data_IF_564860800938
#
_entry.id   IF_564860800938
#
_cell.length_a   1.000
_cell.length_b   1.000
_cell.length_c   1.000
_cell.angle_alpha   90.00
_cell.angle_beta   90.00
_cell.angle_gamma   90.00
#
_symmetry.space_group_name_H-M   'P 1'
#
loop_
_entity.id
_entity.type
_entity.pdbx_description
1 polymer ?
#
# COMPACT_ATOMS: atom_id res chain seq x y z
N UNK A 1 -3.62 -15.27 -16.42
CA UNK A 1 -3.40 -14.90 -16.23
C UNK A 1 -3.72 -13.97 -16.34
N UNK A 2 -3.75 -13.93 -16.04
CA UNK A 2 -3.77 -12.77 -15.57
C UNK A 2 -3.44 -11.91 -15.43
N UNK A 3 -3.63 -11.87 -15.79
CA UNK A 3 -3.33 -11.24 -15.40
C UNK A 3 -3.53 -10.05 -14.96
N UNK A 4 -3.42 -10.30 -15.04
CA UNK A 4 -3.73 -10.09 -15.52
C UNK A 4 -3.84 -8.46 -15.10
N UNK A 5 -3.69 -8.45 -14.83
CA UNK A 5 -4.14 -7.98 -14.67
C UNK A 5 -4.07 -6.93 -14.54
N UNK A 6 -4.49 -7.48 -14.22
CA UNK A 6 -4.06 -5.70 -13.94
C UNK A 6 -3.91 -4.58 -14.35
N UNK A 7 -4.21 -5.26 -14.42
CA UNK A 7 -3.79 -4.02 -14.44
C UNK A 7 -4.15 -3.04 -14.41
N UNK A 8 -4.32 -3.27 -14.02
CA UNK A 8 -4.94 -2.46 -14.41
C UNK A 8 -4.88 -0.99 -14.40
N UNK A 9 -5.10 -1.32 -14.08
CA UNK A 9 -5.65 -0.47 -14.30
C UNK A 9 -5.16 0.79 -14.08
N UNK A 10 -5.14 0.41 -14.06
CA UNK A 10 -5.46 1.86 -14.31
C UNK A 10 -5.15 2.88 -13.76
N UNK A 11 -5.17 3.13 -13.52
CA UNK A 11 -5.27 3.94 -13.76
C UNK A 11 -5.16 4.91 -13.50
N UNK A 12 -4.77 4.85 -13.39
CA UNK A 12 -5.20 5.39 -13.14
C UNK A 12 -5.10 6.92 -13.35
N UNK A 13 -5.22 6.56 -12.87
CA UNK A 13 -5.26 7.27 -13.05
C UNK A 13 -5.47 8.46 -12.84
N UNK A 14 -4.86 8.11 -12.17
CA UNK A 14 -5.37 9.21 -12.41
C UNK A 14 -3.99 9.92 -11.71
N UNK A 15 -4.39 9.60 -11.72
CA UNK A 15 -3.61 10.62 -11.80
C UNK A 15 -3.38 11.62 -11.65
N UNK A 16 -3.65 11.59 -11.58
CA UNK A 16 -3.62 12.28 -11.62
C UNK A 16 -4.01 12.97 -10.64
N UNK A 17 -3.77 12.61 -10.48
CA UNK A 17 -4.26 13.82 -9.82
C UNK A 17 -3.13 14.27 -9.35
N UNK A 18 -3.21 13.89 -8.74
CA UNK A 18 -2.09 15.03 -8.66
C UNK A 18 -2.44 15.42 -7.82
N UNK A 19 -2.18 15.65 -8.13
CA UNK A 19 -2.38 16.16 -7.60
C UNK A 19 -2.35 16.55 -6.48
N UNK A 20 -2.72 16.09 -7.38
CA UNK A 20 -2.60 16.61 -6.27
C UNK A 20 -1.43 16.49 -5.17
N UNK A 21 -0.12 17.18 -5.11
CA UNK A 21 0.76 16.92 -4.61
C UNK A 21 0.87 16.68 -3.07
N UNK A 22 -0.55 17.22 -2.29
CA UNK A 22 -0.08 17.19 -1.29
C UNK A 22 -0.46 15.55 -0.40
N UNK A 23 -0.98 14.44 -1.35
CA UNK A 23 -0.65 13.36 -0.81
C UNK A 23 -0.18 12.39 -1.33
N UNK A 24 0.61 11.37 -0.25
CA UNK A 24 1.64 10.45 -1.12
C UNK A 24 0.63 9.61 -2.07
N UNK A 25 1.58 9.22 -2.87
CA UNK A 25 1.69 8.27 -4.13
C UNK A 25 1.87 6.95 -3.99
N UNK A 26 0.99 5.90 -3.25
CA UNK A 26 1.11 4.49 -2.91
C UNK A 26 0.75 4.12 -4.19
N UNK A 27 1.90 3.13 -4.34
CA UNK A 27 1.14 2.07 -5.99
C UNK A 27 0.24 1.32 -5.17
N UNK A 28 -0.85 0.56 -5.79
CA UNK A 28 -2.21 -0.24 -5.59
C UNK A 28 -1.12 -1.52 -4.24
N UNK A 29 0.04 -1.89 -4.78
CA UNK A 29 0.42 -3.02 -3.98
C UNK A 29 0.71 -2.51 -2.50
N UNK A 30 1.63 -1.07 -2.57
CA UNK A 30 2.05 -0.65 -1.03
C UNK A 30 0.88 -0.44 -0.14
N UNK A 31 -0.92 -0.05 -0.94
CA UNK A 31 -1.94 0.24 -0.35
C UNK A 31 -2.53 -1.28 0.28
N UNK A 32 -1.86 -2.15 -0.59
CA UNK A 32 -3.14 -3.59 -0.46
C UNK A 32 -2.09 -3.56 1.05
N UNK A 33 -0.81 -3.82 1.01
CA UNK A 33 -0.04 -3.84 1.81
C UNK A 33 -0.38 -3.62 3.17
N UNK A 34 -0.85 -2.41 3.17
CA UNK A 34 -0.95 -1.87 4.45
C UNK A 34 -2.20 -1.89 4.91
N UNK A 35 -3.17 -2.45 4.14
CA UNK A 35 -4.59 -2.20 4.34
C UNK A 35 -4.36 -3.81 5.28
N UNK A 36 -3.49 -4.78 5.05
CA UNK A 36 -3.73 -6.18 5.57
C UNK A 36 -2.90 -5.62 6.93
N UNK A 37 -1.83 -4.72 6.66
CA UNK A 37 -1.21 -4.22 8.25
C UNK A 37 -1.91 -3.66 9.10
N UNK A 38 -2.91 -2.85 9.10
CA UNK A 38 -3.86 -2.23 9.72
C UNK A 38 -5.03 -3.26 10.22
N UNK A 39 -5.22 -4.69 9.36
CA UNK A 39 -6.25 -5.90 10.19
C UNK A 39 -5.17 -6.52 10.74
N UNK A 40 -4.43 -6.44 10.91
CA UNK A 40 -3.04 -6.88 11.97
C UNK A 40 -2.50 -8.03 11.59
N UNK A 41 -2.50 -8.37 10.38
CA UNK A 41 -1.65 -9.29 9.54
C UNK A 41 -0.02 -9.03 10.10
N UNK A 42 0.55 -10.08 9.70
CA UNK A 42 2.06 -10.11 9.86
C UNK A 42 2.60 -9.88 8.14
N UNK A 43 3.62 -9.50 8.27
CA UNK A 43 4.62 -9.73 6.59
C UNK A 43 4.08 -11.17 6.33
N UNK A 44 4.65 -12.39 7.09
CA UNK A 44 4.53 -13.63 6.40
C UNK A 44 3.17 -13.89 5.87
N UNK A 45 1.98 -13.53 7.05
CA UNK A 45 0.58 -14.14 6.53
C UNK A 45 0.10 -13.17 5.49
N UNK A 46 0.87 -11.78 5.05
CA UNK A 46 0.48 -11.15 3.75
C UNK A 46 1.29 -11.85 2.81
N UNK A 47 2.27 -11.96 3.07
CA UNK A 47 2.95 -12.83 2.17
C UNK A 47 2.25 -14.05 1.28
N UNK A 48 1.31 -14.78 2.12
CA UNK A 48 0.91 -15.73 2.01
C UNK A 48 -1.17 -15.52 1.13
N UNK A 49 -1.36 -14.35 1.85
CA UNK A 49 -2.31 -14.23 1.10
C UNK A 49 -2.26 -13.03 -0.10
N UNK A 50 -1.25 -12.70 -0.62
CA UNK A 50 -0.84 -11.93 -1.39
C UNK A 50 -0.19 -12.84 -2.64
N UNK A 51 0.38 -13.97 -2.34
CA UNK A 51 1.44 -15.10 -2.99
C UNK A 51 2.86 -14.07 -3.24
N UNK A 52 3.05 -13.59 -2.98
CA UNK A 52 4.50 -13.03 -2.72
C UNK A 52 5.47 -13.12 -1.38
N UNK A 53 6.78 -12.99 -1.65
CA UNK A 53 7.95 -13.41 -0.59
C UNK A 53 7.30 -12.40 0.74
N UNK A 54 7.48 -12.72 1.57
CA UNK A 54 7.60 -11.60 2.70
C UNK A 54 8.54 -10.79 2.57
N UNK A 55 9.87 -11.09 2.00
CA UNK A 55 10.89 -9.68 1.67
C UNK A 55 10.27 -8.77 0.73
N UNK A 56 9.47 -8.98 -0.38
CA UNK A 56 8.36 -8.23 -0.75
C UNK A 56 7.81 -7.72 0.12
N UNK A 57 7.17 -7.79 0.64
CA UNK A 57 6.15 -7.48 1.76
C UNK A 57 6.61 -6.35 2.82
N UNK A 58 7.85 -6.99 2.97
CA UNK A 58 8.79 -5.94 3.59
C UNK A 58 9.00 -4.73 3.02
N UNK A 59 9.33 -4.63 1.87
CA UNK A 59 9.58 -3.77 0.94
C UNK A 59 8.78 -2.76 0.27
N UNK A 60 7.58 -3.55 0.37
CA UNK A 60 6.36 -2.54 0.23
C UNK A 60 5.99 -1.95 1.39
N UNK A 61 5.94 -2.46 2.42
CA UNK A 61 5.66 -1.99 3.53
C UNK A 61 6.71 -0.31 4.32
N UNK A 62 8.12 -0.93 3.81
CA UNK A 62 8.89 0.33 4.19
C UNK A 62 8.88 1.55 3.39
N UNK A 63 8.83 1.32 1.90
CA UNK A 63 8.48 2.11 0.81
C UNK A 63 7.43 2.92 1.43
N UNK A 64 6.32 2.63 1.92
CA UNK A 64 5.01 3.17 1.95
C UNK A 64 5.29 3.95 2.97
N UNK A 65 5.68 3.37 4.64
CA UNK A 65 6.76 3.97 5.49
C UNK A 65 6.93 5.77 5.05
N UNK A 66 7.87 5.51 4.43
CA UNK A 66 9.39 6.34 3.79
C UNK A 66 8.35 7.43 2.72
N UNK A 67 7.32 6.81 1.91
CA UNK A 67 6.18 7.77 0.97
C UNK A 67 5.65 8.42 2.46
N UNK A 68 5.13 8.07 3.00
CA UNK A 68 3.92 8.37 3.90
C UNK A 68 4.43 9.56 5.08
N UNK A 69 6.06 9.73 5.04
CA UNK A 69 6.56 10.31 6.27
C UNK A 69 6.31 9.55 7.40
N UNK A 70 6.31 8.32 7.63
CA UNK A 70 6.05 7.74 9.08
C UNK A 70 7.46 7.16 9.44
N UNK A 71 6.70 7.12 11.29
CA UNK A 71 7.96 6.98 11.71
C UNK A 71 8.06 5.14 12.08
N UNK A 72 6.78 4.64 11.99
CA UNK A 72 7.13 2.91 11.59
C UNK A 72 5.97 2.91 11.05
N UNK A 73 5.49 1.62 10.90
CA UNK A 73 4.22 0.70 10.27
C UNK A 73 2.72 1.38 10.69
N UNK A 74 3.30 0.84 12.01
CA UNK A 74 1.65 1.60 12.75
C UNK A 74 1.07 2.96 12.54
N UNK A 75 2.42 3.84 12.54
CA UNK A 75 2.07 4.91 11.99
C UNK A 75 1.96 5.36 10.98
N UNK A 76 2.30 4.51 9.77
CA UNK A 76 1.81 4.74 8.97
C UNK A 76 0.14 4.58 8.24
N UNK A 77 0.04 3.28 8.87
CA UNK A 77 -1.55 2.82 8.75
C UNK A 77 -1.95 3.89 9.61
N UNK A 78 -1.74 4.49 10.59
CA UNK A 78 -2.38 5.33 10.91
C UNK A 78 -2.37 6.85 10.10
N UNK A 79 -1.53 7.09 9.27
CA UNK A 79 -1.75 8.28 8.34
C UNK A 79 -2.37 7.74 7.19
N UNK A 80 -2.19 6.53 6.64
CA UNK A 80 -3.39 6.12 5.51
C UNK A 80 -4.98 6.14 6.12
N UNK A 81 -5.21 5.58 7.10
CA UNK A 81 -6.44 6.03 7.23
C UNK A 81 -7.14 7.21 7.57
N UNK A 82 -6.28 7.91 8.22
CA UNK A 82 -6.78 9.18 8.02
C UNK A 82 -6.61 10.27 7.10
N UNK A 83 -5.70 9.95 5.87
CA UNK A 83 -6.06 10.41 4.64
C UNK A 83 -6.83 9.97 3.49
N UNK A 84 -7.62 8.70 4.16
CA UNK A 84 -8.67 8.24 3.18
C UNK A 84 -7.51 7.16 2.24
N UNK A 85 -6.68 6.84 2.46
CA UNK A 85 -5.60 6.23 1.61
C UNK A 85 -6.05 4.78 1.80
N UNK A 86 -6.28 4.18 2.46
CA UNK A 86 -6.86 2.61 2.74
C UNK A 86 -8.27 3.03 3.96
N UNK A 87 -9.09 1.35 3.58
CA UNK A 87 -10.36 1.48 4.57
C UNK A 87 -10.00 0.45 5.77
N UNK A 88 -10.36 0.67 6.82
CA UNK A 88 -10.22 -0.21 7.68
C UNK A 88 -11.46 -1.02 8.45
#
# INVERSE_FOLDING_TARGET
>A
MSQKRSQARPKPAGGRNRQSGDRPNLTPREREVLAWVAQGKSAWEIGEILDIAKRTVDEHAQTAVRKLGAVNRTHAVAIAVRERIIDV
#
